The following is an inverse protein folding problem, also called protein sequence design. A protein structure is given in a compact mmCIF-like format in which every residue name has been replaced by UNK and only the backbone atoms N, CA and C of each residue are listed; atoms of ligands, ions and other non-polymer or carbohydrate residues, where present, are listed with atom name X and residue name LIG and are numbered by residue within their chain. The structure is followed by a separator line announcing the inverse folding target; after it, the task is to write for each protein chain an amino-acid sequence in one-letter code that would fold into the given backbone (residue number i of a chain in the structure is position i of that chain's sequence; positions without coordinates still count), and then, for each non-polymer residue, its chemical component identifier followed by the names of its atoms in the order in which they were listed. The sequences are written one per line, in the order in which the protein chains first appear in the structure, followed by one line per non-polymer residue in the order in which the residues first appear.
data_IF_461076379468
#
_entry.id   IF_461076379468
#
_cell.length_a   1.000
_cell.length_b   1.000
_cell.length_c   1.000
_cell.angle_alpha   90.00
_cell.angle_beta   90.00
_cell.angle_gamma   90.00
#
_symmetry.space_group_name_H-M   'P 1'
#
loop_
_entity.id
_entity.type
_entity.pdbx_description
1 polymer ?
#
# COMPACT_ATOMS: atom_id res chain seq x y z
N UNK A 1 -8.41 1.80 21.00
CA UNK A 1 -9.14 0.35 22.03
C UNK A 1 -7.93 -0.74 20.84
N UNK A 2 -8.16 -1.83 22.30
CA UNK A 2 -6.74 -2.70 21.44
C UNK A 2 -7.41 -4.23 21.46
N UNK A 3 -6.75 -5.18 21.09
CA UNK A 3 -6.83 -6.33 20.67
C UNK A 3 -6.04 -7.15 21.55
N UNK A 4 -6.50 -8.19 22.71
CA UNK A 4 -4.98 -8.89 23.16
C UNK A 4 -5.34 -10.35 23.04
N UNK A 5 -4.27 -10.35 21.73
CA UNK A 5 -3.48 -12.04 21.56
C UNK A 5 -2.66 -12.57 22.24
N UNK A 6 -2.90 -13.62 22.75
CA UNK A 6 -1.28 -14.62 23.49
C UNK A 6 -0.53 -13.50 24.07
N UNK A 7 -1.63 -12.59 24.75
CA UNK A 7 -0.50 -11.42 25.62
C UNK A 7 0.12 -10.60 25.01
N UNK A 8 -0.09 -10.06 23.53
CA UNK A 8 0.37 -9.10 22.63
C UNK A 8 -0.65 -8.07 22.56
N UNK A 9 -0.84 -6.76 22.72
CA UNK A 9 -1.92 -5.93 22.76
C UNK A 9 -1.37 -5.17 21.17
N UNK A 10 -2.51 -5.81 20.24
CA UNK A 10 -2.74 -4.97 18.85
C UNK A 10 -3.70 -4.21 19.30
N UNK A 11 -2.99 -2.98 18.51
CA UNK A 11 -4.19 -2.00 18.47
C UNK A 11 -4.84 -1.96 16.98
N UNK A 12 -6.37 -1.73 17.29
CA UNK A 12 -7.64 -2.29 16.40
C UNK A 12 -7.27 -1.53 14.73
N UNK A 13 -6.62 -0.71 14.73
CA UNK A 13 -6.12 0.72 13.96
C UNK A 13 -5.18 -0.20 12.96
N UNK A 14 -4.32 -0.69 13.40
CA UNK A 14 -3.16 -1.34 12.64
C UNK A 14 -3.72 -2.64 11.67
N UNK A 15 -4.95 -3.43 12.55
CA UNK A 15 -5.62 -4.32 11.60
C UNK A 15 -5.96 -3.45 10.36
N UNK A 16 -6.59 -2.73 10.57
CA UNK A 16 -7.48 -1.88 9.27
C UNK A 16 -6.31 -1.69 8.62
N UNK A 17 -5.09 -0.80 8.86
CA UNK A 17 -3.92 -0.94 8.46
C UNK A 17 -3.57 -1.85 7.16
N UNK A 18 -3.98 -2.98 8.09
CA UNK A 18 -3.17 -4.22 7.32
C UNK A 18 -4.28 -5.09 6.09
N UNK A 19 -5.52 -4.37 6.46
CA UNK A 19 -6.61 -4.95 5.89
C UNK A 19 -6.51 -3.83 4.44
N UNK A 20 -6.36 -2.63 4.96
CA UNK A 20 -6.31 -2.04 3.15
C UNK A 20 -4.81 -1.62 2.47
N UNK A 21 -3.69 -2.58 3.36
CA UNK A 21 -2.45 -3.34 2.39
C UNK A 21 -2.51 -4.08 1.59
N UNK A 22 -3.61 -5.10 2.44
CA UNK A 22 -4.06 -6.17 1.99
C UNK A 22 -4.89 -6.47 0.70
N UNK A 23 -5.78 -5.39 0.77
CA UNK A 23 -6.48 -5.38 -0.66
C UNK A 23 -5.69 -4.60 -1.28
N UNK A 24 -5.06 -3.75 -1.47
CA UNK A 24 -3.92 -3.16 -2.48
C UNK A 24 -3.62 -4.49 -2.83
N UNK A 25 -2.53 -5.00 -2.14
CA UNK A 25 -1.48 -5.94 -2.94
C UNK A 25 -2.87 -7.38 -3.22
N UNK A 26 -3.68 -7.02 -3.07
CA UNK A 26 -4.86 -8.29 -3.99
C UNK A 26 -5.26 -7.24 -5.12
N UNK A 27 -5.06 -6.24 -5.27
CA UNK A 27 -5.42 -5.47 -6.86
C UNK A 27 -3.85 -5.61 -7.24
N UNK A 28 -2.52 -5.56 -7.14
CA UNK A 28 -1.30 -5.83 -7.30
C UNK A 28 -1.49 -7.12 -8.12
N UNK A 29 -2.05 -8.08 -6.94
CA UNK A 29 -1.74 -9.58 -7.67
C UNK A 29 -2.96 -9.97 -8.91
N UNK A 30 -4.02 -8.93 -9.03
CA UNK A 30 -4.68 -9.28 -9.92
C UNK A 30 -4.19 -8.74 -11.17
N UNK A 31 -3.49 -7.41 -11.04
CA UNK A 31 -3.01 -6.75 -12.25
C UNK A 31 -1.60 -7.63 -12.55
N UNK A 32 -1.09 -8.15 -12.32
CA UNK A 32 0.27 -9.35 -12.48
C UNK A 32 -0.31 -10.34 -13.27
N UNK A 33 -1.12 -10.55 -12.47
CA UNK A 33 -1.97 -11.85 -13.27
C UNK A 33 -2.60 -11.74 -14.89
N UNK A 34 -3.03 -10.20 -14.74
CA UNK A 34 -3.28 -9.78 -15.73
C UNK A 34 -2.32 -9.27 -17.25
N UNK A 35 -1.19 -8.50 -16.81
CA UNK A 35 -0.03 -8.56 -17.51
C UNK A 35 0.60 -10.15 -18.34
N UNK A 36 0.69 -11.02 -16.99
CA UNK A 36 1.84 -12.25 -17.54
C UNK A 36 0.50 -12.88 -18.27
N UNK A 37 -0.65 -13.12 -18.42
CA UNK A 37 -1.68 -13.17 -19.97
C UNK A 37 -1.42 -12.50 -20.70
N UNK A 38 -1.64 -11.36 -20.58
CA UNK A 38 -1.12 -10.24 -21.98
C UNK A 38 0.53 -10.50 -22.27
N UNK A 39 1.49 -11.61 -21.98
CA UNK A 39 2.52 -11.98 -22.27
C UNK A 39 3.39 -10.53 -22.15
N UNK A 40 3.40 -9.89 -20.99
CA UNK A 40 3.80 -8.46 -21.04
C UNK A 40 4.71 -9.26 -19.89
N UNK A 41 5.95 -9.66 -19.61
CA UNK A 41 6.75 -10.18 -18.72
C UNK A 41 7.71 -9.18 -18.28
N UNK A 42 8.01 -8.35 -19.14
CA UNK A 42 8.77 -7.36 -18.24
C UNK A 42 8.54 -6.47 -17.64
N UNK A 43 7.07 -6.27 -17.71
CA UNK A 43 6.78 -5.42 -17.06
C UNK A 43 5.95 -5.83 -15.77
N UNK A 44 5.34 -7.46 -15.66
CA UNK A 44 5.59 -8.34 -14.39
C UNK A 44 6.56 -8.15 -13.58
N UNK A 45 7.62 -8.55 -14.36
CA UNK A 45 8.61 -8.48 -13.32
C UNK A 45 9.21 -7.41 -12.63
N UNK A 46 8.88 -6.18 -13.63
CA UNK A 46 9.62 -5.06 -12.60
C UNK A 46 8.12 -4.63 -11.81
N UNK A 47 7.29 -4.54 -11.98
CA UNK A 47 6.09 -4.44 -11.11
C UNK A 47 5.94 -5.28 -9.81
N UNK A 48 6.80 -6.59 -9.78
CA UNK A 48 6.73 -7.26 -8.88
C UNK A 48 7.61 -7.29 -7.82
N UNK A 49 8.90 -6.40 -8.45
CA UNK A 49 10.36 -6.49 -7.64
C UNK A 49 10.02 -4.98 -7.02
N UNK A 50 9.55 -3.96 -7.61
CA UNK A 50 9.03 -2.49 -6.82
C UNK A 50 8.02 -3.33 -5.58
N UNK A 51 7.21 -4.14 -5.94
CA UNK A 51 5.87 -4.34 -4.92
C UNK A 51 6.82 -4.75 -3.65
N UNK A 52 7.79 -5.78 -3.96
CA UNK A 52 8.64 -6.64 -2.62
C UNK A 52 10.13 -5.47 -2.27
N UNK A 53 10.22 -4.63 -3.08
CA UNK A 53 11.24 -3.36 -2.24
C UNK A 53 10.59 -2.41 -1.70
N UNK A 54 8.89 -2.09 -2.20
CA UNK A 54 7.69 -1.16 -1.25
C UNK A 54 7.71 -1.97 0.16
N UNK A 55 7.31 -3.05 -0.42
CA UNK A 55 7.18 -4.28 1.09
C UNK A 55 8.23 -4.11 2.45
N UNK A 56 9.34 -4.43 1.78
CA UNK A 56 10.44 -3.74 2.46
C UNK A 56 10.70 -2.24 3.30
N UNK A 57 10.54 -1.41 2.22
CA UNK A 57 10.79 0.30 2.61
C UNK A 57 9.28 0.61 3.88
N UNK A 58 7.97 -0.04 3.86
CA UNK A 58 7.13 0.43 5.17
C UNK A 58 7.41 0.32 6.17
N UNK A 59 8.12 -1.15 5.93
CA UNK A 59 8.76 -1.34 7.53
C UNK A 59 10.07 -0.76 8.19
N UNK A 60 10.19 0.00 7.48
CA UNK A 60 11.31 1.29 7.43
C UNK A 60 10.68 2.53 8.16
N UNK A 61 9.81 2.80 7.66
CA UNK A 61 8.95 3.69 8.18
C UNK A 61 9.63 5.29 8.03
N UNK A 62 9.85 5.51 6.28
CA UNK A 62 10.42 6.96 6.08
C UNK A 62 9.96 7.40 5.18
N UNK A 63 8.83 6.83 4.60
CA UNK A 63 8.64 7.65 3.14
C UNK A 63 7.11 7.82 3.16
N UNK A 64 6.16 7.75 4.14
CA UNK A 64 4.49 7.86 3.93
C UNK A 64 4.30 9.05 4.06
N UNK A 65 4.26 10.42 4.38
CA UNK A 65 4.28 11.39 4.08
C UNK A 65 4.54 11.38 2.57
N UNK A 66 5.82 11.27 1.96
CA UNK A 66 6.46 11.38 0.79
C UNK A 66 5.72 10.75 -0.42
N UNK A 67 5.33 9.36 -0.16
CA UNK A 67 4.16 8.80 -0.67
C UNK A 67 2.67 9.10 -1.25
N UNK A 68 2.45 9.63 -0.11
CA UNK A 68 0.83 10.47 0.10
C UNK A 68 1.15 11.59 -1.06
N UNK A 69 1.95 12.20 -0.52
CA UNK A 69 2.44 13.38 -1.81
C UNK A 69 2.48 12.95 -3.54
N UNK A 70 2.98 11.59 -3.79
CA UNK A 70 3.44 11.03 -4.75
C UNK A 70 2.31 10.97 -5.55
N UNK A 71 1.50 9.73 -4.30
CA UNK A 71 0.18 9.62 -5.48
C UNK A 71 -0.86 10.62 -5.38
N UNK A 72 -0.60 11.60 -4.93
CA UNK A 72 -1.20 13.44 -4.61
C UNK A 72 -1.04 13.25 -6.48
N UNK A 73 -0.12 14.28 -6.74
CA UNK A 73 0.78 13.98 -7.84
C UNK A 73 0.28 13.42 -9.28
N UNK A 74 0.29 12.22 -8.74
CA UNK A 74 -0.17 10.95 -10.23
C UNK A 74 -1.38 10.86 -10.65
N UNK A 75 -2.06 11.15 -9.30
CA UNK A 75 -4.04 11.07 -9.53
C UNK A 75 -4.09 12.09 -10.10
N UNK A 76 -3.28 13.75 -9.90
CA UNK A 76 -3.20 14.60 -10.73
C UNK A 76 -2.94 14.94 -11.94
N UNK A 77 -1.84 13.75 -12.30
CA UNK A 77 -1.05 13.81 -13.67
C UNK A 77 -1.94 13.52 -14.89
N UNK A 78 -2.97 12.12 -14.08
CA UNK A 78 -3.42 11.39 -15.03
C UNK A 78 -4.71 11.22 -14.87
N UNK A 79 -5.60 11.48 -13.77
CA UNK A 79 -7.18 12.04 -13.67
C UNK A 79 -7.64 12.91 -12.98
N UNK A 80 -6.55 14.03 -13.06
CA UNK A 80 -7.13 15.53 -13.14
C UNK A 80 -7.11 16.02 -11.94
N UNK A 81 -8.16 17.18 -11.62
CA UNK A 81 -7.88 17.60 -10.13
C UNK A 81 -9.20 16.69 -9.54
N UNK A 82 -10.03 16.17 -9.92
CA UNK A 82 -11.18 15.49 -8.96
C UNK A 82 -10.66 14.38 -8.59
N UNK A 83 -9.74 13.25 -9.03
CA UNK A 83 -8.85 12.11 -8.89
C UNK A 83 -8.11 12.70 -7.84
N UNK A 84 -7.49 13.42 -8.00
CA UNK A 84 -6.08 13.90 -7.38
C UNK A 84 -7.17 14.34 -5.96
N UNK A 85 -8.06 15.28 -5.69
CA UNK A 85 -8.73 15.39 -4.33
C UNK A 85 -9.05 14.36 -3.84
N UNK A 86 -9.42 13.02 -4.34
CA UNK A 86 -10.36 12.07 -3.93
C UNK A 86 -8.86 11.17 -3.26
N UNK A 87 -7.87 10.71 -3.95
CA UNK A 87 -6.85 10.16 -3.48
C UNK A 87 -6.29 10.52 -2.30
N UNK A 88 -5.73 11.89 -2.36
CA UNK A 88 -5.50 12.80 -1.05
C UNK A 88 -6.29 13.27 0.04
N UNK A 89 -7.38 13.71 -0.13
CA UNK A 89 -8.62 13.54 0.91
C UNK A 89 -8.53 12.00 1.43
N UNK A 90 -8.54 10.84 0.91
CA UNK A 90 -8.43 9.71 1.53
C UNK A 90 -7.41 9.68 2.16
N UNK A 91 -6.14 9.43 1.64
CA UNK A 91 -4.92 9.56 1.98
C UNK A 91 -4.91 10.53 3.26
N UNK A 92 -5.10 11.79 3.16
CA UNK A 92 -5.04 12.77 4.62
C UNK A 92 -5.89 12.04 5.48
N UNK A 93 -7.43 11.62 5.11
CA UNK A 93 -8.45 10.90 6.23
C UNK A 93 -7.70 10.29 6.67
N UNK A 94 -7.54 9.04 6.30
CA UNK A 94 -7.01 7.46 7.09
C UNK A 94 -5.50 7.79 7.77
N UNK A 95 -4.85 8.85 6.85
CA UNK A 95 -3.80 9.59 8.19
C UNK A 95 -3.85 10.00 9.42
N UNK A 96 -4.86 11.02 9.41
CA UNK A 96 -5.76 11.40 10.37
C UNK A 96 -5.97 10.72 11.39
N UNK A 97 -7.06 9.67 10.65
CA UNK A 97 -7.88 8.39 11.33
C UNK A 97 -7.37 7.93 12.93
N UNK A 98 -5.64 7.58 11.87
CA UNK A 98 -5.04 6.32 12.32
C UNK A 98 -3.67 7.69 13.38
N UNK A 99 -3.72 8.27 13.19
CA UNK A 99 -3.08 9.23 14.30
C UNK A 99 -3.37 9.93 15.31
N UNK A 100 -4.90 10.14 15.23
CA UNK A 100 -5.64 10.38 16.04
C UNK A 100 -5.92 9.54 17.72
N UNK A 101 -5.88 8.39 16.59
CA UNK A 101 -6.23 7.05 18.40
C UNK A 101 -4.73 6.98 18.94
N UNK A 102 -3.58 7.38 18.66
CA UNK A 102 -2.30 7.74 19.41
C UNK A 102 -1.83 9.02 20.17
N UNK A 103 -1.98 8.69 21.27
CA UNK A 103 -1.18 9.68 22.01
C UNK A 103 0.38 9.74 22.09
N UNK A 104 0.99 10.59 20.92
CA UNK A 104 1.67 10.40 20.20
C UNK A 104 2.87 11.20 20.91
N UNK A 105 3.46 10.64 22.27
CA UNK A 105 4.84 11.56 22.84
C UNK A 105 5.63 11.48 21.48
N UNK A 106 5.86 12.40 20.68
CA UNK A 106 6.57 12.79 19.52
C UNK A 106 7.68 12.18 20.33
N UNK A 107 8.76 10.62 19.23
CA UNK A 107 10.13 10.82 19.75
C UNK A 107 10.83 11.58 19.52
N UNK A 108 11.70 12.20 20.69
CA UNK A 108 12.69 13.39 20.72
C UNK A 108 13.44 13.17 19.46
N UNK A 109 13.44 12.80 18.46
CA UNK A 109 13.80 12.65 17.52
C UNK A 109 14.08 14.06 16.73
N UNK A 110 13.96 15.45 17.28
CA UNK A 110 14.16 16.66 16.34
C UNK A 110 16.31 16.51 15.61
N UNK A 111 16.07 16.45 14.79
CA UNK A 111 17.21 16.40 13.86
C UNK A 111 17.98 15.26 13.04
N UNK A 112 17.69 14.24 13.08
CA UNK A 112 18.25 13.44 12.46
C UNK A 112 18.17 13.64 11.01
N UNK A 113 19.51 14.11 10.14
CA UNK A 113 19.32 14.10 8.77
C UNK A 113 19.10 12.91 8.39
N UNK A 114 18.47 12.65 6.99
CA UNK A 114 17.79 11.28 6.32
C UNK A 114 19.33 10.68 5.86
N UNK A 115 19.74 9.64 6.28
CA UNK A 115 20.71 8.29 6.07
C UNK A 115 20.36 8.30 4.18
N UNK A 116 21.47 7.51 3.81
CA UNK A 116 21.55 7.55 2.72
C UNK A 116 20.33 6.08 2.40
N UNK A 117 20.32 5.45 3.37
CA UNK A 117 19.35 4.27 3.38
C UNK A 117 18.03 4.66 3.91
N UNK A 118 17.57 6.09 4.25
CA UNK A 118 16.15 6.44 3.93
C UNK A 118 15.84 7.39 3.02
N UNK A 119 16.58 8.22 2.38
CA UNK A 119 16.66 7.90 0.99
C UNK A 119 16.40 7.33 -0.36
N UNK A 120 16.75 5.82 -0.14
CA UNK A 120 16.43 4.76 -0.83
C UNK A 120 14.82 4.36 -0.40
N UNK A 121 14.90 3.94 0.60
CA UNK A 121 13.55 3.35 1.26
C UNK A 121 12.43 4.71 0.94
N UNK A 122 12.81 5.80 0.49
CA UNK A 122 11.55 7.03 -0.07
C UNK A 122 11.65 7.01 -0.85
N UNK A 123 12.81 7.03 -1.58
CA UNK A 123 12.25 6.81 -3.18
C UNK A 123 12.00 5.20 -3.81
N UNK A 124 12.18 4.12 -3.27
CA UNK A 124 11.34 2.91 -3.65
C UNK A 124 9.83 3.32 -3.12
N UNK A 125 9.23 3.93 -1.86
CA UNK A 125 8.13 4.35 -1.46
C UNK A 125 7.42 4.84 -2.84
N UNK A 126 7.90 6.00 -2.89
CA UNK A 126 7.39 6.74 -4.41
C UNK A 126 7.33 6.08 -5.72
N UNK A 127 8.49 5.66 -6.20
CA UNK A 127 7.91 4.52 -6.99
C UNK A 127 6.82 3.75 -7.10
N UNK A 128 6.48 2.78 -5.91
CA UNK A 128 5.41 1.60 -5.27
C UNK A 128 4.19 3.13 -5.43
N UNK A 129 4.09 3.69 -4.78
CA UNK A 129 2.77 4.51 -4.69
C UNK A 129 2.25 4.94 -6.46
N UNK A 130 2.94 5.60 -7.03
CA UNK A 130 3.26 5.93 -8.08
C UNK A 130 3.00 5.15 -9.37
N UNK A 131 3.48 3.92 -9.06
CA UNK A 131 3.20 2.96 -10.06
C UNK A 131 1.68 2.08 -9.61
N UNK A 132 1.14 2.07 -8.70
CA UNK A 132 0.09 1.62 -7.94
C UNK A 132 -1.09 2.76 -8.44
N UNK A 133 -0.63 4.12 -8.25
CA UNK A 133 -1.85 4.97 -8.66
C UNK A 133 -2.26 4.57 -10.46
N UNK A 134 -0.90 4.81 -11.15
CA UNK A 134 -1.08 4.59 -12.22
C UNK A 134 -2.07 3.76 -12.89
N UNK A 135 -1.60 1.88 -11.97
CA UNK A 135 -2.18 0.69 -12.30
C UNK A 135 -4.05 0.60 -12.50
N UNK A 136 -4.60 1.42 -10.99
CA UNK A 136 -5.24 2.14 -10.41
C UNK A 136 -6.45 2.65 -12.01
N UNK A 137 -5.72 3.73 -12.20
CA UNK A 137 -6.19 4.96 -13.36
C UNK A 137 -6.68 4.00 -14.63
N UNK A 138 -5.44 2.97 -14.90
CA UNK A 138 -5.79 2.07 -16.10
C UNK A 138 -6.87 1.22 -16.54
N UNK A 139 -6.98 0.30 -14.58
CA UNK A 139 -7.85 -0.88 -15.12
C UNK A 139 -9.08 -0.75 -14.57
N UNK A 140 -9.71 0.29 -14.00
CA UNK A 140 -10.52 0.30 -13.15
C UNK A 140 -11.84 1.67 -14.07
N UNK A 141 -12.79 1.16 -15.11
CA UNK A 141 -13.55 2.34 -15.24
C UNK A 141 -14.61 3.11 -14.54
N UNK A 142 -14.50 2.56 -12.97
CA UNK A 142 -15.03 3.29 -11.45
C UNK A 142 -14.26 4.44 -11.26
N UNK A 143 -14.71 5.50 -11.45
CA UNK A 143 -13.45 7.12 -11.41
C UNK A 143 -13.35 7.72 -10.25
N UNK A 144 -13.80 6.92 -8.90
CA UNK A 144 -13.51 7.24 -7.69
C UNK A 144 -13.40 6.24 -6.53
N UNK A 145 -13.68 4.94 -6.79
CA UNK A 145 -13.17 4.15 -5.55
C UNK A 145 -12.29 3.39 -5.94
N UNK A 146 -11.36 3.90 -7.41
CA UNK A 146 -9.86 3.20 -7.56
C UNK A 146 -8.82 4.15 -7.02
N UNK A 147 -9.26 5.46 -6.61
CA UNK A 147 -8.54 6.71 -6.38
C UNK A 147 -8.58 6.88 -4.40
N UNK A 148 -10.20 6.31 -3.83
CA UNK A 148 -10.01 5.79 -2.72
C UNK A 148 -9.56 4.87 -2.23
N UNK A 149 -9.48 3.98 -3.05
CA UNK A 149 -8.00 2.83 -2.93
C UNK A 149 -6.56 3.27 -2.25
N UNK A 150 -6.43 3.93 -3.91
CA UNK A 150 -4.97 4.06 -3.73
C UNK A 150 -4.45 5.46 -2.72
N UNK A 151 -5.57 6.01 -1.93
CA UNK A 151 -5.00 7.01 -1.26
C UNK A 151 -5.43 6.54 0.04
N UNK A 152 -6.19 5.48 0.22
CA UNK A 152 -6.52 4.16 1.76
C UNK A 152 -4.83 3.75 1.95
N UNK A 153 -4.39 3.40 0.64
CA UNK A 153 -3.42 2.26 0.94
C UNK A 153 -1.91 2.93 1.11
N UNK A 154 -1.79 4.52 0.00
CA UNK A 154 -0.92 5.48 0.44
C UNK A 154 -1.05 5.89 2.15
N UNK A 155 -1.93 6.45 2.66
CA UNK A 155 -2.38 6.50 3.80
C UNK A 155 -1.76 5.50 4.89
N UNK A 156 -2.22 3.75 4.59
CA UNK A 156 -1.83 2.98 5.67
C UNK A 156 -0.30 2.34 5.45
N UNK A 157 0.23 2.40 4.45
CA UNK A 157 1.20 2.57 4.01
C UNK A 157 2.32 3.12 4.86
N UNK A 158 1.52 4.98 4.90
CA UNK A 158 2.45 5.88 6.10
C UNK A 158 2.50 5.69 6.72
N UNK A 159 1.76 4.75 7.56
CA UNK A 159 1.09 4.95 9.11
C UNK A 159 0.94 3.51 9.49
N UNK A 160 1.57 2.34 9.03
CA UNK A 160 1.75 0.99 9.33
C UNK A 160 3.60 1.04 10.31
N UNK A 161 4.22 1.70 9.94
CA UNK A 161 5.72 2.30 9.84
C UNK A 161 5.84 2.54 11.24
N UNK A 162 4.58 3.86 11.18
CA UNK A 162 4.43 4.32 12.99
C UNK A 162 4.02 3.47 14.05
N UNK A 163 2.85 3.09 13.56
CA UNK A 163 2.24 1.72 14.40
C UNK A 163 2.60 0.32 14.92
N UNK A 164 3.69 0.07 13.84
CA UNK A 164 4.65 -1.35 14.17
C UNK A 164 5.43 -0.99 15.39
N UNK A 165 6.40 0.57 15.32
CA UNK A 165 6.74 1.22 16.49
C UNK A 165 6.11 0.79 17.97
N UNK A 166 4.93 1.79 17.77
CA UNK A 166 4.52 1.82 19.27
C UNK A 166 3.97 0.09 19.59
N UNK A 167 4.21 -0.66 18.74
CA UNK A 167 4.02 -2.30 19.44
C UNK A 167 5.06 -3.07 19.73
N UNK A 168 6.42 -2.01 19.87
CA UNK A 168 7.42 -3.16 20.42
C UNK A 168 7.98 -3.92 19.49
N UNK A 169 7.55 -4.09 17.86
CA UNK A 169 7.68 -5.55 17.22
C UNK A 169 9.18 -4.93 16.34
N UNK A 170 10.04 -6.13 16.73
CA UNK A 170 11.48 -5.83 16.11
C UNK A 170 11.22 -5.39 14.27
N UNK A 171 12.15 -5.29 14.24
CA UNK A 171 11.94 -4.54 12.56
C UNK A 171 11.88 -5.92 11.60
N UNK A 172 12.98 -7.00 11.79
CA UNK A 172 12.09 -8.08 11.08
C UNK A 172 11.07 -8.99 11.33
N UNK A 173 10.20 -9.23 12.36
CA UNK A 173 8.66 -9.02 12.47
C UNK A 173 8.13 -8.28 11.61
N UNK A 174 8.24 -6.96 11.29
CA UNK A 174 7.35 -6.15 10.68
C UNK A 174 7.72 -6.50 9.09
N UNK A 175 8.83 -6.73 8.90
CA UNK A 175 9.26 -7.00 7.10
C UNK A 175 8.64 -8.44 6.74
N UNK A 176 8.74 -9.82 7.95
CA UNK A 176 7.93 -10.75 7.89
C UNK A 176 6.52 -10.45 7.98
N UNK A 177 5.98 -10.02 8.46
CA UNK A 177 4.35 -9.64 8.54
C UNK A 177 3.97 -8.82 7.16
N UNK A 178 4.19 -8.07 7.03
CA UNK A 178 4.37 -7.12 5.75
C UNK A 178 4.42 -8.11 4.33
N UNK A 179 5.59 -9.16 4.58
CA UNK A 179 5.88 -9.67 3.60
C UNK A 179 4.62 -11.14 3.14
N UNK A 180 4.54 -11.39 4.44
CA UNK A 180 3.35 -12.54 4.51
C UNK A 180 2.18 -12.01 3.76
N UNK A 181 1.89 -10.67 4.18
CA UNK A 181 0.19 -9.80 4.23
C UNK A 181 0.65 -9.57 2.53
N UNK A 182 1.51 -9.12 1.64
CA UNK A 182 2.42 -9.13 0.46
C UNK A 182 1.67 -10.54 -0.53
N UNK A 183 2.63 -11.35 -0.09
CA UNK A 183 2.45 -12.86 -0.78
C UNK A 183 0.72 -13.07 -0.66
N UNK A 184 0.09 -13.24 0.54
CA UNK A 184 -1.32 -13.18 0.80
C UNK A 184 -2.46 -12.87 -0.27
N UNK A 185 -1.89 -11.18 0.28
CA UNK A 185 -2.77 -10.24 -1.31
C UNK A 185 -2.88 -10.48 -2.41
N UNK A 186 -1.28 -10.76 -2.68
CA UNK A 186 -0.67 -10.99 -4.14
C UNK A 186 -1.41 -12.54 -4.69
N UNK A 187 -1.65 -13.03 -3.67
CA UNK A 187 -1.97 -14.42 -4.34
C UNK A 187 -3.41 -14.49 -4.64
N UNK A 188 -4.90 -14.27 -3.52
CA UNK A 188 -5.94 -13.81 -3.28
C UNK A 188 -6.19 -12.67 -5.12
N UNK A 189 -5.07 -12.33 -5.32
CA UNK A 189 -5.83 -10.53 -6.62
C UNK A 189 -5.63 -12.04 -7.53
N UNK A 190 -4.79 -12.82 -7.79
CA UNK A 190 -4.30 -13.83 -8.79
C UNK A 190 -5.48 -14.80 -9.06
N UNK A 191 -5.66 -15.77 -8.14
CA UNK A 191 -6.71 -16.36 -8.09
C UNK A 191 -8.20 -15.57 -8.35
N UNK A 192 -8.34 -14.70 -7.99
CA UNK A 192 -9.50 -13.91 -8.50
C UNK A 192 -9.96 -13.80 -10.34
N UNK A 193 -8.40 -13.23 -10.54
CA UNK A 193 -8.71 -12.98 -12.07
C UNK A 193 -8.75 -14.42 -12.47
N UNK A 194 -8.29 -15.03 -12.09
CA UNK A 194 -7.86 -16.44 -12.47
C UNK A 194 -9.39 -17.28 -12.88
N UNK A 195 -10.58 -17.02 -11.65
CA UNK A 195 -11.91 -17.16 -11.78
C UNK A 195 -12.67 -16.77 -12.26
N UNK A 196 -12.41 -15.45 -12.74
CA UNK A 196 -13.43 -14.34 -13.53
C UNK A 196 -12.88 -14.80 -14.96
N UNK A 197 -11.74 -14.75 -14.92
CA UNK A 197 -11.39 -15.54 -16.96
C UNK A 197 -12.12 -16.61 -17.23
N UNK A 198 -12.05 -17.61 -16.08
CA UNK A 198 -12.73 -18.91 -16.42
C UNK A 198 -14.27 -19.07 -16.81
N UNK A 199 -15.09 -18.01 -15.50
CA UNK A 199 -16.33 -17.65 -15.89
C UNK A 199 -16.67 -16.73 -17.73
N UNK A 200 -15.64 -15.56 -17.90
CA UNK A 200 -15.91 -15.13 -18.69
C UNK A 200 -15.96 -15.94 -20.00
N UNK A 201 -14.57 -16.73 -20.11
CA UNK A 201 -14.44 -18.12 -21.03
C UNK A 201 -15.73 -18.98 -21.70
N UNK A 202 -16.60 -19.44 -20.62
CA UNK A 202 -17.27 -20.13 -20.53
C UNK A 202 -18.84 -19.53 -20.51
N UNK A 203 -19.17 -18.07 -20.78
CA UNK A 203 -20.38 -17.74 -21.44
C UNK A 203 -20.08 -17.05 -23.27
N UNK A 204 -18.97 -17.74 -23.50
CA UNK A 204 -18.80 -17.24 -24.83
C UNK A 204 -18.64 -18.44 -25.83
N UNK A 205 -18.21 -19.77 -25.13
CA UNK A 205 -17.96 -20.66 -25.74
C UNK A 205 -19.82 -21.76 -25.46
#
# INVERSE_FOLDING_TARGET
MYIKIKGIFIRVILLVQLAVLLLGYGFLGYYLRFLFRESRFLDCLLLLSISLAATWAIAFNLGGLIAIAATALIAFLYGGLVPSAIATGAASAFLVFCLWGDDYEEPDRKDENLNKLDWLVTIITIAFAAIFALLLVDSAPTVWISYLLAGGVAGAAATVGLQTKSVNLSRWKTVVLLLVLAVVGLAIGGIFDSFWFSVSFRRFS
#
